data_IF_643106894725
#
_entry.id   IF_643106894725
#
_cell.length_a   1.000
_cell.length_b   1.000
_cell.length_c   1.000
_cell.angle_alpha   90.00
_cell.angle_beta   90.00
_cell.angle_gamma   90.00
#
_symmetry.space_group_name_H-M   'P 1'
#
loop_
_entity.id
_entity.type
_entity.pdbx_description
1 polymer ?
#
# COMPACT_ATOMS: atom_id res chain seq x y z
N UNK A 1 12.80 9.39 15.76
CA UNK A 1 11.89 9.13 15.02
C UNK A 1 10.93 10.27 14.57
N UNK A 2 10.40 10.72 13.53
CA UNK A 2 10.22 11.74 13.13
C UNK A 2 8.48 11.97 14.14
N UNK A 3 8.26 13.19 14.49
CA UNK A 3 6.78 13.49 15.00
C UNK A 3 5.68 12.39 14.53
N UNK A 4 4.61 11.92 15.28
CA UNK A 4 3.70 11.28 14.26
C UNK A 4 3.55 9.80 14.08
N UNK A 5 5.13 9.82 13.86
CA UNK A 5 6.12 7.79 13.66
C UNK A 5 5.40 7.44 14.29
N UNK A 6 5.24 6.31 14.38
CA UNK A 6 5.12 5.44 15.75
C UNK A 6 5.65 3.24 14.97
N UNK A 7 6.75 2.95 15.59
CA UNK A 7 7.03 1.35 15.27
C UNK A 7 5.86 0.87 15.75
N UNK A 8 5.65 -0.12 14.64
CA UNK A 8 3.96 -1.11 14.09
C UNK A 8 4.83 -1.84 13.51
N UNK A 9 3.56 -3.20 13.63
CA UNK A 9 3.54 -4.21 12.70
C UNK A 9 2.45 -4.06 11.95
N UNK A 10 2.39 -3.92 10.55
CA UNK A 10 1.18 -3.51 9.31
C UNK A 10 0.32 -5.07 8.97
N UNK A 11 0.66 -6.30 9.90
CA UNK A 11 -0.35 -7.53 10.55
C UNK A 11 -0.52 -7.12 11.54
N UNK A 12 -0.29 -6.74 12.47
CA UNK A 12 -0.89 -6.25 13.68
C UNK A 12 -1.81 -4.89 14.03
N UNK A 13 -2.60 -4.75 13.89
CA UNK A 13 -3.08 -3.25 13.88
C UNK A 13 -4.14 -2.49 14.99
N UNK A 14 -4.30 -3.79 15.82
CA UNK A 14 -5.17 -4.52 17.76
C UNK A 14 -5.22 -3.33 18.03
N UNK A 15 -4.06 -1.81 18.32
CA UNK A 15 -4.06 -0.32 18.63
C UNK A 15 -4.73 0.53 17.86
N UNK A 16 -5.03 0.60 16.34
CA UNK A 16 -5.92 0.94 15.37
C UNK A 16 -7.49 0.69 16.09
N UNK A 17 -8.18 1.33 15.70
CA UNK A 17 -9.81 1.58 16.13
C UNK A 17 -10.14 1.06 14.33
N UNK A 18 -11.22 -0.08 14.49
CA UNK A 18 -12.16 -0.43 12.91
C UNK A 18 -12.88 1.48 12.60
N UNK A 19 -12.51 1.13 11.30
CA UNK A 19 -13.28 2.37 10.53
C UNK A 19 -12.18 3.57 10.60
N UNK A 20 -11.37 3.98 11.15
CA UNK A 20 -10.47 4.84 11.67
C UNK A 20 -9.75 5.72 11.05
N UNK A 21 -9.29 5.00 9.96
CA UNK A 21 -8.00 5.20 9.09
C UNK A 21 -9.32 5.62 7.57
N UNK A 22 -8.95 7.15 7.40
CA UNK A 22 -9.70 7.93 5.97
C UNK A 22 -8.86 7.36 5.17
N UNK A 23 -7.31 7.16 4.75
CA UNK A 23 -6.61 6.97 3.95
C UNK A 23 -5.20 6.70 4.54
N UNK A 24 -5.01 4.98 3.80
CA UNK A 24 -3.81 4.40 4.04
C UNK A 24 -2.99 4.74 2.56
N UNK A 25 -1.46 4.58 3.27
CA UNK A 25 -0.31 4.90 2.59
C UNK A 25 0.29 3.82 2.19
N UNK A 26 0.77 3.11 1.69
CA UNK A 26 1.98 2.28 1.29
C UNK A 26 2.72 2.25 0.34
N UNK A 27 3.95 2.75 0.76
CA UNK A 27 5.17 2.73 -0.31
C UNK A 27 5.99 1.54 -0.02
N UNK A 28 6.11 0.65 -1.36
CA UNK A 28 6.74 -0.12 -1.95
C UNK A 28 6.65 -1.93 -0.54
N UNK A 29 5.42 -2.34 -0.38
CA UNK A 29 4.82 -2.92 0.69
C UNK A 29 5.38 -4.43 -0.10
N UNK A 30 6.94 -4.41 0.47
CA UNK A 30 8.04 -5.80 -0.02
C UNK A 30 7.97 -6.65 1.25
N UNK A 31 7.53 -7.50 1.24
CA UNK A 31 7.10 -8.76 2.14
C UNK A 31 6.38 -8.95 2.87
N UNK A 32 4.61 -7.71 2.61
CA UNK A 32 3.58 -7.32 2.53
C UNK A 32 2.83 -7.71 2.09
N UNK A 33 1.32 -8.21 2.46
CA UNK A 33 0.36 -8.09 1.67
C UNK A 33 -0.34 -7.13 2.23
N UNK A 34 -0.75 -5.62 1.10
CA UNK A 34 -0.88 -4.59 1.18
C UNK A 34 -2.69 -4.66 1.56
N UNK A 35 -3.41 -5.55 1.19
CA UNK A 35 -4.88 -5.61 1.63
C UNK A 35 -5.09 -6.72 2.53
N UNK A 36 -4.62 -7.05 3.46
CA UNK A 36 -4.62 -7.50 4.79
C UNK A 36 -5.80 -7.25 5.26
N UNK A 37 -6.30 -8.53 6.38
CA UNK A 37 -7.52 -8.19 6.60
C UNK A 37 -7.09 -6.92 7.66
N UNK A 38 -6.24 -6.57 8.71
CA UNK A 38 -6.19 -5.67 9.19
C UNK A 38 -6.51 -4.35 8.48
N UNK A 39 -5.47 -4.32 7.72
CA UNK A 39 -5.78 -3.15 6.41
C UNK A 39 -6.90 -2.57 5.91
N UNK A 40 -7.60 -3.48 5.64
CA UNK A 40 -9.07 -3.77 5.39
C UNK A 40 -10.45 -3.26 6.31
N UNK A 41 -10.05 -4.01 7.68
CA UNK A 41 -10.53 -3.04 9.19
C UNK A 41 -10.59 -1.88 9.54
N UNK A 42 -9.04 -1.51 9.57
CA UNK A 42 -8.95 0.22 9.66
C UNK A 42 -9.38 1.18 9.17
N UNK A 43 -9.57 0.87 7.52
CA UNK A 43 -10.42 1.58 6.69
C UNK A 43 -11.75 1.91 7.12
N UNK A 44 -11.96 3.09 6.97
CA UNK A 44 -13.18 3.78 6.60
C UNK A 44 -13.73 3.06 5.76
N UNK A 45 -15.25 3.08 5.69
CA UNK A 45 -16.15 2.94 4.59
C UNK A 45 -16.05 3.51 3.34
N UNK A 46 -15.59 5.00 3.67
CA UNK A 46 -15.67 5.72 2.48
C UNK A 46 -13.55 6.11 2.69
N UNK A 47 -13.07 4.72 2.64
CA UNK A 47 -11.50 5.29 3.13
C UNK A 47 -11.41 4.50 1.42
N UNK A 48 -9.31 5.82 1.50
CA UNK A 48 -8.67 5.45 0.38
C UNK A 48 -8.03 4.81 0.61
N UNK A 49 -7.19 4.25 -0.30
CA UNK A 49 -6.04 3.24 -0.06
C UNK A 49 -4.89 3.28 -1.08
N UNK A 50 -3.73 4.29 -0.90
CA UNK A 50 -2.94 4.03 -2.18
C UNK A 50 -1.61 3.55 -1.63
N UNK A 51 -1.62 2.65 -2.88
CA UNK A 51 -0.27 1.67 -2.83
C UNK A 51 0.72 2.27 -4.50
N UNK A 52 1.71 2.45 -3.95
CA UNK A 52 3.09 2.36 -5.09
C UNK A 52 3.90 1.21 -4.37
N UNK A 53 4.50 0.72 -5.96
CA UNK A 53 5.57 -0.63 -6.00
C UNK A 53 6.25 -0.16 -7.42
N UNK A 54 7.33 -1.41 -7.54
CA UNK A 54 7.61 -1.99 -8.64
C UNK A 54 6.58 -2.91 -9.28
N UNK A 55 6.76 -3.32 -10.17
CA UNK A 55 5.73 -3.85 -11.05
C UNK A 55 5.82 -5.42 -10.45
N UNK A 56 5.00 -6.09 -10.49
CA UNK A 56 4.02 -7.09 -9.95
C UNK A 56 5.69 -8.59 -10.20
N UNK A 57 5.97 -8.30 -11.24
CA UNK A 57 7.23 -9.33 -11.30
C UNK A 57 8.34 -8.94 -10.59
N UNK A 58 8.43 -7.67 -10.05
CA UNK A 58 9.60 -7.65 -9.24
C UNK A 58 8.72 -7.16 -8.12
N UNK A 59 7.91 -6.77 -7.63
CA UNK A 59 7.63 -6.83 -6.34
C UNK A 59 6.16 -7.85 -6.49
N UNK A 60 6.19 -9.06 -5.81
CA UNK A 60 5.05 -10.22 -6.21
C UNK A 60 3.78 -9.46 -5.41
N UNK A 61 3.92 -8.84 -4.08
CA UNK A 61 2.79 -8.47 -3.48
C UNK A 61 1.96 -7.24 -4.28
N UNK A 62 2.74 -6.96 -5.39
CA UNK A 62 2.51 -5.88 -6.04
C UNK A 62 1.17 -6.88 -7.29
N UNK A 63 1.27 -7.73 -7.57
CA UNK A 63 1.12 -8.86 -8.71
C UNK A 63 -0.86 -9.18 -8.82
N UNK A 64 -1.46 -9.40 -9.08
CA UNK A 64 -2.89 -9.30 -9.65
C UNK A 64 -3.69 -8.21 -8.17
N UNK A 65 -2.59 -6.77 -8.12
CA UNK A 65 -3.65 -6.20 -7.00
C UNK A 65 -5.14 -5.41 -7.26
N UNK A 66 -5.55 -5.47 -8.65
CA UNK A 66 -6.81 -5.02 -8.71
C UNK A 66 -7.70 -6.13 -8.26
N UNK A 67 -7.68 -7.42 -8.91
CA UNK A 67 -8.09 -8.41 -8.68
C UNK A 67 -8.43 -8.68 -7.62
N UNK A 68 -7.73 -8.64 -6.42
CA UNK A 68 -7.13 -9.04 -4.99
C UNK A 68 -8.19 -7.57 -4.17
N UNK A 69 -8.56 -6.22 -5.40
CA UNK A 69 -9.25 -5.11 -4.75
C UNK A 69 -10.38 -5.59 -4.74
N UNK A 70 -10.77 -6.07 -5.83
CA UNK A 70 -12.39 -6.05 -5.94
C UNK A 70 -12.38 -7.28 -5.39
N UNK A 71 -12.17 -8.31 -5.25
CA UNK A 71 -12.60 -9.99 -4.62
C UNK A 71 -12.65 -9.12 -2.71
N UNK A 72 -12.61 -7.94 -2.53
CA UNK A 72 -12.16 -7.54 -1.34
C UNK A 72 -12.90 -6.44 -1.36
N UNK A 73 -13.60 -6.17 -2.08
CA UNK A 73 -14.63 -5.28 -2.50
C UNK A 73 -14.20 -3.76 -2.52
N UNK A 74 -13.07 -3.61 -2.86
CA UNK A 74 -12.56 -2.02 -3.24
C UNK A 74 -12.51 -1.80 -5.00
N UNK A 75 -13.38 -0.27 -5.08
CA UNK A 75 -13.00 -0.11 -6.18
C UNK A 75 -11.96 0.70 -6.63
N UNK A 76 -11.27 0.59 -7.91
CA UNK A 76 -10.20 0.83 -8.20
C UNK A 76 -10.21 2.39 -9.45
N UNK A 77 -9.85 3.57 -8.67
CA UNK A 77 -10.17 4.99 -9.12
C UNK A 77 -9.36 5.26 -10.25
N UNK A 78 -7.52 5.19 -9.65
CA UNK A 78 -6.66 5.35 -10.53
C UNK A 78 -5.64 4.67 -10.50
N UNK A 79 -4.88 4.62 -11.63
CA UNK A 79 -4.01 3.79 -11.96
C UNK A 79 -2.79 4.54 -12.79
N UNK A 80 -1.45 4.43 -12.25
CA UNK A 80 -0.49 4.99 -13.16
C UNK A 80 1.00 5.00 -12.75
N UNK A 81 2.14 5.38 -13.50
CA UNK A 81 3.16 5.02 -13.32
C UNK A 81 3.76 6.77 -13.09
N UNK A 82 4.40 6.99 -11.37
CA UNK A 82 5.09 7.62 -11.22
C UNK A 82 6.80 7.72 -10.99
N UNK A 83 7.62 8.67 -10.76
CA UNK A 83 9.00 8.69 -10.85
C UNK A 83 8.97 7.57 -9.96
N UNK A 84 10.35 6.81 -9.64
CA UNK A 84 10.75 6.11 -8.37
C UNK A 84 11.76 6.59 -7.70
N UNK A 85 11.88 8.18 -7.89
CA UNK A 85 12.98 9.33 -7.33
C UNK A 85 12.26 9.07 -5.82
N UNK A 86 13.13 8.83 -4.76
CA UNK A 86 13.18 9.18 -3.22
C UNK A 86 12.38 8.11 -2.49
N UNK A 87 12.30 6.83 -3.82
CA UNK A 87 12.60 5.47 -3.40
C UNK A 87 13.64 4.84 -3.30
N UNK A 88 13.95 4.12 -1.99
CA UNK A 88 15.21 2.42 -2.28
C UNK A 88 14.43 1.25 -2.17
N UNK A 89 15.59 0.80 -2.15
CA UNK A 89 15.20 -1.07 -1.59
C UNK A 89 15.49 -1.29 -0.20
N UNK A 90 15.62 -2.21 0.48
CA UNK A 90 15.65 -2.54 1.48
C UNK A 90 16.87 -2.10 2.12
N UNK A 91 17.84 -1.93 0.81
CA UNK A 91 19.50 -2.53 1.14
C UNK A 91 20.05 -0.74 1.31
N UNK A 92 18.56 -0.34 0.99
CA UNK A 92 19.07 1.42 1.36
C UNK A 92 19.39 2.32 -0.70
N UNK A 93 19.75 1.18 -1.62
CA UNK A 93 20.29 1.24 -2.77
C UNK A 93 19.10 1.83 -3.22
N UNK A 94 19.08 2.89 -4.68
CA UNK A 94 17.92 3.19 -5.41
C UNK A 94 16.83 2.26 -6.16
N UNK A 95 15.49 2.25 -6.23
CA UNK A 95 15.18 1.64 -7.19
C UNK A 95 15.86 1.68 -9.04
N UNK A 96 16.02 0.59 -9.40
CA UNK A 96 16.54 0.60 -10.78
C UNK A 96 15.82 0.74 -11.82
N UNK A 97 14.47 0.73 -11.79
CA UNK A 97 13.72 1.06 -12.30
C UNK A 97 13.37 2.77 -12.07
N UNK A 98 13.14 3.42 -13.48
CA UNK A 98 12.89 5.31 -13.41
C UNK A 98 11.62 4.93 -13.00
N UNK A 99 10.21 4.29 -13.03
CA UNK A 99 8.86 4.51 -12.39
C UNK A 99 8.55 3.41 -12.25
N UNK A 100 7.66 3.61 -10.91
CA UNK A 100 6.81 3.12 -10.10
C UNK A 100 5.42 2.60 -10.34
N UNK A 101 4.51 1.37 -10.48
CA UNK A 101 2.93 1.91 -10.09
C UNK A 101 2.48 2.75 -8.83
N UNK A 102 1.42 3.14 -9.28
CA UNK A 102 0.72 4.07 -8.30
C UNK A 102 -0.65 3.89 -8.36
N UNK A 103 -1.86 2.75 -7.27
CA UNK A 103 -2.71 2.25 -7.61
C UNK A 103 -3.89 3.13 -6.33
N UNK A 104 -4.84 3.73 -6.85
CA UNK A 104 -5.50 4.36 -5.48
C UNK A 104 -7.15 3.77 -5.69
N UNK A 105 -7.34 3.04 -4.52
CA UNK A 105 -8.51 2.21 -4.69
C UNK A 105 -9.60 2.90 -3.59
N UNK A 106 -10.80 2.91 -4.03
CA UNK A 106 -11.53 3.27 -2.87
C UNK A 106 -12.43 2.11 -2.50
N UNK A 107 -12.86 1.97 -0.90
CA UNK A 107 -13.91 1.47 -0.42
C UNK A 107 -15.35 1.58 -0.58
#
# INVERSE_FOLDING_TARGET
MAEGVYPGNANDLSNIATGSQNKIIMDNPFGYYPLNDEVLRVLNKEGTIIIRGSDGKVNKYMRNLESIAEDKGLQLIDKRQISSAGYSQSNGKPIVSQNINEYIFKK
#
